data_IF_348934981128
#
_entry.id   IF_348934981128
#
_cell.length_a   1.000
_cell.length_b   1.000
_cell.length_c   1.000
_cell.angle_alpha   90.00
_cell.angle_beta   90.00
_cell.angle_gamma   90.00
#
_symmetry.space_group_name_H-M   'P 1'
#
loop_
_entity.id
_entity.type
_entity.pdbx_description
1 polymer ?
#
# COMPACT_ATOMS: atom_id res chain seq x y z
N UNK A 1 5.31 -5.48 -81.38
CA UNK A 1 4.74 -6.14 -79.99
C UNK A 1 6.04 -5.89 -79.16
N UNK A 2 6.76 -4.52 -78.98
CA UNK A 2 6.50 -3.66 -77.84
C UNK A 2 7.50 -4.02 -76.50
N UNK A 3 9.13 -3.31 -76.70
CA UNK A 3 9.58 -2.23 -76.43
C UNK A 3 9.04 -1.77 -75.12
N UNK A 4 10.29 -1.15 -74.47
CA UNK A 4 10.17 -0.30 -73.03
C UNK A 4 10.12 -1.64 -71.93
N UNK A 5 11.31 -1.17 -71.32
CA UNK A 5 12.46 -0.38 -70.82
C UNK A 5 11.93 1.01 -69.81
N UNK A 6 11.61 0.94 -68.53
CA UNK A 6 11.98 2.16 -67.93
C UNK A 6 12.36 1.79 -66.67
N UNK A 7 13.91 1.90 -66.35
CA UNK A 7 14.53 2.95 -65.39
C UNK A 7 13.63 2.67 -63.94
N UNK A 8 15.07 2.64 -63.07
CA UNK A 8 16.84 3.03 -62.67
C UNK A 8 16.68 3.94 -61.90
N UNK A 9 17.38 3.89 -60.89
CA UNK A 9 17.94 4.95 -59.77
C UNK A 9 16.83 5.72 -58.43
N UNK A 10 17.87 6.11 -57.66
CA UNK A 10 19.20 6.16 -57.17
C UNK A 10 19.42 6.52 -55.93
N UNK A 11 20.02 5.98 -54.76
CA UNK A 11 20.63 6.73 -53.99
C UNK A 11 20.03 7.64 -52.90
N UNK A 12 20.69 7.84 -51.73
CA UNK A 12 22.38 7.01 -51.34
C UNK A 12 21.66 7.34 -49.46
N UNK A 13 22.82 6.39 -48.67
CA UNK A 13 23.78 6.81 -48.06
C UNK A 13 23.80 8.05 -46.71
N UNK A 14 23.91 7.62 -45.40
CA UNK A 14 25.21 6.78 -45.13
C UNK A 14 24.24 6.81 -43.35
N UNK A 15 24.88 6.19 -42.57
CA UNK A 15 25.92 5.17 -42.19
C UNK A 15 26.15 4.37 -40.89
N UNK A 16 26.86 3.44 -41.13
CA UNK A 16 27.94 3.21 -39.93
C UNK A 16 28.27 3.31 -38.93
N UNK A 17 28.37 2.32 -37.99
CA UNK A 17 28.40 2.30 -36.60
C UNK A 17 27.76 1.34 -35.84
N UNK A 18 27.42 0.59 -35.11
CA UNK A 18 28.70 -0.17 -34.53
C UNK A 18 28.62 -1.69 -34.30
N UNK A 19 29.54 -2.58 -34.94
CA UNK A 19 30.15 -3.74 -33.84
C UNK A 19 30.26 -3.27 -32.79
N UNK A 20 29.55 -3.62 -31.40
CA UNK A 20 30.21 -3.53 -30.23
C UNK A 20 29.63 -4.86 -29.29
N UNK A 21 30.42 -6.00 -29.34
CA UNK A 21 30.57 -6.51 -28.09
C UNK A 21 29.36 -7.17 -26.76
N UNK A 22 29.13 -8.34 -27.50
CA UNK A 22 28.76 -9.24 -26.52
C UNK A 22 29.49 -9.56 -25.64
N UNK A 23 29.83 -9.08 -24.27
CA UNK A 23 31.02 -9.45 -23.17
C UNK A 23 30.58 -9.00 -21.45
N UNK A 24 30.27 -9.64 -20.49
CA UNK A 24 30.34 -8.96 -19.25
C UNK A 24 28.91 -8.45 -18.36
N UNK A 25 28.00 -9.30 -18.42
CA UNK A 25 26.90 -9.57 -17.44
C UNK A 25 27.42 -10.14 -15.81
N UNK A 26 28.69 -9.93 -15.51
CA UNK A 26 28.82 -10.74 -13.71
C UNK A 26 29.83 -9.77 -13.21
N UNK A 27 29.64 -9.25 -12.25
CA UNK A 27 30.08 -8.11 -11.97
C UNK A 27 29.43 -7.36 -11.49
N UNK A 28 28.47 -7.20 -10.34
CA UNK A 28 27.46 -5.85 -9.62
C UNK A 28 28.53 -5.05 -8.74
N UNK A 29 29.08 -3.97 -9.65
CA UNK A 29 29.46 -3.05 -8.41
C UNK A 29 28.21 -1.72 -8.41
N UNK A 30 28.16 -2.18 -7.12
CA UNK A 30 27.03 -0.79 -6.57
C UNK A 30 27.44 0.15 -6.53
N UNK A 31 27.31 1.05 -7.62
CA UNK A 31 27.29 2.64 -7.68
C UNK A 31 26.23 3.21 -6.42
N UNK A 32 27.01 3.38 -5.83
CA UNK A 32 25.68 4.89 -4.96
C UNK A 32 25.67 6.20 -5.47
N UNK A 33 24.98 6.02 -6.49
CA UNK A 33 24.28 7.35 -6.51
C UNK A 33 23.79 7.79 -5.04
N UNK A 34 24.70 8.64 -4.74
CA UNK A 34 24.53 10.00 -3.97
C UNK A 34 23.25 10.92 -4.97
N UNK A 35 21.49 9.98 -4.14
CA UNK A 35 20.80 11.44 -5.03
C UNK A 35 20.83 12.83 -3.94
N UNK A 36 20.96 14.12 -4.71
CA UNK A 36 21.08 14.74 -3.84
C UNK A 36 19.54 15.51 -3.98
N UNK A 37 18.81 14.46 -2.67
CA UNK A 37 17.71 14.96 -2.29
C UNK A 37 17.78 16.40 -1.77
N UNK A 38 17.07 16.82 -2.92
CA UNK A 38 16.94 18.38 -3.29
C UNK A 38 15.64 18.91 -2.20
N UNK A 39 15.35 18.98 -0.86
CA UNK A 39 14.55 19.96 -0.08
C UNK A 39 13.00 19.71 -1.34
N UNK A 40 12.14 18.53 -0.85
CA UNK A 40 10.96 18.55 -1.37
C UNK A 40 10.64 19.86 -0.59
N UNK A 41 9.92 20.25 -1.27
CA UNK A 41 8.79 21.49 -0.85
C UNK A 41 7.81 20.85 -0.33
N UNK A 42 7.34 21.40 0.97
CA UNK A 42 6.50 20.71 1.62
C UNK A 42 5.66 20.21 1.06
N UNK A 43 5.57 19.04 0.83
CA UNK A 43 3.78 18.46 0.59
C UNK A 43 2.87 18.68 1.32
N UNK A 44 2.05 19.52 0.38
CA UNK A 44 0.57 19.63 0.97
C UNK A 44 -0.05 18.76 2.53
N UNK A 45 0.59 19.85 3.36
CA UNK A 45 0.06 18.86 4.74
C UNK A 45 -1.45 18.90 4.69
N UNK A 46 -2.02 17.81 4.79
CA UNK A 46 -3.58 17.42 5.18
C UNK A 46 -4.19 18.16 6.03
N UNK A 47 -5.38 18.93 5.78
CA UNK A 47 -5.85 19.82 7.02
C UNK A 47 -5.10 18.95 8.46
N UNK A 48 -4.76 19.52 9.58
CA UNK A 48 -4.41 19.29 10.43
C UNK A 48 -5.93 19.13 11.22
N UNK A 49 -6.23 17.85 11.93
CA UNK A 49 -7.09 17.62 12.92
C UNK A 49 -8.56 16.93 12.23
N UNK A 50 -8.23 16.47 11.08
CA UNK A 50 -9.32 15.18 10.48
C UNK A 50 -9.35 13.82 10.88
N UNK A 51 -10.39 12.87 11.37
CA UNK A 51 -10.49 11.97 11.49
C UNK A 51 -10.79 11.33 10.30
N UNK A 52 -10.30 9.48 10.14
CA UNK A 52 -10.86 9.66 9.45
C UNK A 52 -11.40 7.98 9.58
N UNK A 53 -12.32 8.04 9.28
CA UNK A 53 -13.88 6.32 9.71
C UNK A 53 -13.19 5.57 8.48
N UNK A 54 -12.61 4.88 9.06
CA UNK A 54 -12.33 3.01 8.39
C UNK A 54 -13.94 2.29 8.40
N UNK A 55 -13.88 1.77 7.08
CA UNK A 55 -14.77 1.13 6.69
C UNK A 55 -15.86 1.57 6.28
N UNK A 56 -15.90 2.92 6.17
CA UNK A 56 -17.74 3.78 6.16
C UNK A 56 -17.95 3.83 4.76
N UNK A 57 -18.14 2.27 4.32
CA UNK A 57 -18.74 1.50 2.90
C UNK A 57 -19.60 2.43 2.42
N UNK A 58 -20.77 3.08 3.30
CA UNK A 58 -21.63 4.07 2.76
C UNK A 58 -21.58 5.52 2.48
N UNK A 59 -20.03 5.96 2.77
CA UNK A 59 -19.84 7.08 2.80
C UNK A 59 -20.34 8.00 3.80
N UNK A 60 -20.64 7.86 5.04
CA UNK A 60 -21.62 8.38 6.06
C UNK A 60 -21.07 9.81 6.27
N UNK A 61 -21.78 11.04 6.46
CA UNK A 61 -21.58 12.10 7.16
C UNK A 61 -21.97 12.12 8.17
N UNK A 62 -21.08 11.73 8.51
CA UNK A 62 -21.02 11.50 10.49
C UNK A 62 -21.43 12.30 11.62
N UNK A 63 -20.94 13.66 11.03
CA UNK A 63 -21.26 14.95 11.47
C UNK A 63 -22.89 14.83 11.99
N UNK A 64 -24.04 14.57 11.14
CA UNK A 64 -25.15 14.60 11.16
C UNK A 64 -25.61 13.40 12.51
N UNK A 65 -25.07 12.75 12.52
CA UNK A 65 -25.17 11.63 13.54
C UNK A 65 -24.43 12.03 14.59
N UNK A 66 -23.19 12.56 14.75
CA UNK A 66 -22.19 12.89 15.72
C UNK A 66 -22.08 14.51 15.38
N UNK A 67 -22.74 15.25 16.11
CA UNK A 67 -22.41 16.97 15.65
C UNK A 67 -20.94 16.93 16.49
N UNK A 68 -20.79 16.13 18.20
CA UNK A 68 -19.87 16.66 18.54
C UNK A 68 -18.45 16.25 18.38
N UNK A 69 -18.44 15.58 17.13
CA UNK A 69 -16.71 14.87 16.92
C UNK A 69 -16.11 15.86 16.14
N UNK A 70 -15.19 15.34 15.93
CA UNK A 70 -14.12 16.11 15.51
C UNK A 70 -14.49 16.49 13.47
N UNK A 71 -14.07 17.53 12.57
CA UNK A 71 -13.79 16.95 11.56
C UNK A 71 -13.69 15.33 11.09
N UNK A 72 -14.04 14.47 10.15
CA UNK A 72 -14.18 13.60 9.60
C UNK A 72 -14.57 13.36 8.31
N UNK A 73 -13.10 12.64 7.86
CA UNK A 73 -12.90 12.02 6.49
C UNK A 73 -13.39 10.35 6.31
N UNK A 74 -13.63 10.07 5.57
CA UNK A 74 -13.21 8.55 5.12
C UNK A 74 -12.48 7.86 4.43
N UNK A 75 -12.42 6.54 4.91
CA UNK A 75 -11.60 5.55 4.12
C UNK A 75 -12.68 4.14 4.32
N UNK A 76 -12.36 3.25 2.61
CA UNK A 76 -12.92 2.51 2.47
C UNK A 76 -11.68 1.67 1.61
N UNK A 77 -11.47 -0.04 1.85
CA UNK A 77 -10.82 -0.71 1.86
C UNK A 77 -11.13 -1.26 0.54
N UNK A 78 -10.54 -1.32 -1.01
CA UNK A 78 -11.33 -1.78 -1.70
C UNK A 78 -10.35 -3.16 -2.70
N UNK A 79 -11.48 -4.17 -2.50
CA UNK A 79 -10.08 -5.59 -2.73
C UNK A 79 -10.10 -5.77 -4.42
N UNK A 80 -8.95 -5.66 -4.21
CA UNK A 80 -7.58 -5.54 -5.60
C UNK A 80 -8.74 -6.37 -6.74
N UNK A 81 -9.28 -7.73 -6.59
CA UNK A 81 -10.09 -8.93 -7.43
C UNK A 81 -11.53 -7.57 -7.69
N UNK A 82 -11.95 -7.28 -7.22
CA UNK A 82 -13.17 -6.35 -7.68
C UNK A 82 -12.65 -5.22 -8.45
N UNK A 83 -11.61 -4.24 -8.32
CA UNK A 83 -10.96 -3.22 -9.04
C UNK A 83 -10.53 -3.97 -10.47
N UNK A 84 -9.46 -5.13 -10.31
CA UNK A 84 -8.94 -5.62 -11.64
C UNK A 84 -9.51 -7.06 -11.62
N UNK A 85 -10.67 -7.67 -11.97
CA UNK A 85 -11.13 -8.50 -12.32
C UNK A 85 -10.44 -9.24 -13.33
N UNK A 86 -9.60 -8.79 -14.33
CA UNK A 86 -9.00 -9.16 -15.74
C UNK A 86 -7.49 -8.18 -15.89
N UNK A 87 -6.53 -8.98 -15.92
CA UNK A 87 -5.23 -8.13 -16.43
C UNK A 87 -5.88 -7.00 -16.99
N UNK A 88 -5.18 -6.12 -17.01
CA UNK A 88 -5.58 -4.62 -17.29
C UNK A 88 -6.99 -4.10 -18.05
N UNK A 89 -7.89 -4.47 -17.31
CA UNK A 89 -9.18 -4.37 -17.13
C UNK A 89 -9.95 -4.02 -15.79
N UNK A 90 -10.09 -2.58 -15.79
CA UNK A 90 -10.45 -2.09 -14.46
C UNK A 90 -11.68 -1.69 -14.42
N UNK A 91 -12.74 -2.26 -12.97
CA UNK A 91 -13.89 -1.90 -12.65
C UNK A 91 -13.89 -0.67 -11.61
N UNK A 92 -13.90 0.14 -12.04
CA UNK A 92 -13.82 1.72 -11.50
C UNK A 92 -15.03 2.45 -11.01
N UNK A 93 -16.56 1.73 -11.27
CA UNK A 93 -17.47 1.58 -11.07
C UNK A 93 -17.95 2.24 -9.13
N UNK A 94 -17.71 1.32 -8.46
CA UNK A 94 -17.62 1.39 -7.59
C UNK A 94 -17.09 2.38 -6.60
N UNK A 95 -15.64 2.39 -6.88
CA UNK A 95 -14.53 3.67 -6.39
C UNK A 95 -15.46 4.95 -6.86
N UNK A 96 -15.35 5.02 -8.00
CA UNK A 96 -16.22 6.86 -8.64
C UNK A 96 -17.34 6.72 -7.79
N UNK A 97 -18.15 6.21 -7.80
CA UNK A 97 -19.46 6.79 -7.04
C UNK A 97 -18.92 7.09 -5.66
N UNK A 98 -18.60 6.19 -4.79
CA UNK A 98 -17.83 6.66 -3.81
C UNK A 98 -17.40 8.20 -3.54
N UNK A 99 -16.24 8.57 -4.19
CA UNK A 99 -15.44 9.44 -4.61
C UNK A 99 -16.14 10.64 -5.14
N UNK A 100 -17.08 10.42 -5.68
CA UNK A 100 -18.56 11.44 -6.25
C UNK A 100 -19.31 12.07 -5.46
N UNK A 101 -19.64 10.96 -4.29
CA UNK A 101 -20.64 10.69 -3.10
C UNK A 101 -19.98 11.68 -1.70
N UNK A 102 -18.43 11.68 -1.99
CA UNK A 102 -17.61 12.40 -0.61
C UNK A 102 -17.60 13.89 -1.13
N UNK A 103 -17.19 14.00 -2.70
CA UNK A 103 -17.60 15.17 -3.03
C UNK A 103 -18.68 16.25 -3.34
N UNK A 104 -20.21 15.61 -2.82
CA UNK A 104 -21.15 16.13 -2.63
C UNK A 104 -21.29 16.88 -1.53
N UNK A 105 -20.54 16.07 0.15
CA UNK A 105 -20.31 16.28 1.57
C UNK A 105 -19.56 17.30 1.73
N UNK A 106 -19.64 18.12 3.01
CA UNK A 106 -18.82 19.48 3.31
C UNK A 106 -18.60 18.81 4.69
N UNK A 107 -17.60 19.08 5.12
CA UNK A 107 -16.82 18.92 6.53
C UNK A 107 -16.11 20.52 6.84
N UNK A 108 -16.56 20.68 8.07
CA UNK A 108 -16.33 22.07 9.05
C UNK A 108 -15.19 21.51 9.74
N UNK A 109 -14.07 22.18 9.26
CA UNK A 109 -12.87 22.41 10.03
C UNK A 109 -12.52 22.30 10.85
N UNK A 110 -11.55 22.39 12.52
CA UNK A 110 -11.88 23.28 13.72
C UNK A 110 -11.43 25.01 13.58
N UNK A 111 -10.65 25.25 12.26
CA UNK A 111 -10.63 26.57 11.88
C UNK A 111 -11.82 27.39 11.23
N UNK A 112 -12.55 27.11 10.89
CA UNK A 112 -13.80 26.64 10.51
C UNK A 112 -13.94 27.52 9.32
N UNK A 113 -12.84 26.42 8.32
CA UNK A 113 -12.93 26.43 6.78
C UNK A 113 -13.95 24.99 6.43
N UNK A 114 -14.15 25.30 5.29
CA UNK A 114 -15.21 24.03 5.00
C UNK A 114 -15.19 23.54 3.86
N UNK A 115 -14.41 22.51 3.59
CA UNK A 115 -13.87 21.94 2.79
C UNK A 115 -14.80 20.18 2.35
N UNK A 116 -14.30 20.11 1.27
CA UNK A 116 -14.84 18.81 0.57
C UNK A 116 -14.69 17.65 1.71
N UNK A 117 -15.70 16.64 1.39
CA UNK A 117 -15.15 15.44 2.84
C UNK A 117 -14.02 14.78 2.08
N UNK A 118 -12.87 14.97 2.78
CA UNK A 118 -11.44 14.20 2.63
C UNK A 118 -11.52 12.22 2.47
N UNK A 119 -11.03 12.00 1.64
CA UNK A 119 -11.20 10.80 1.19
C UNK A 119 -9.59 10.20 1.27
N UNK A 120 -9.65 8.62 2.05
CA UNK A 120 -8.37 8.04 1.93
C UNK A 120 -8.21 6.84 0.82
N UNK A 121 -7.05 6.72 0.33
CA UNK A 121 -7.59 5.38 -0.31
C UNK A 121 -6.92 4.24 0.03
N UNK A 122 -7.59 3.09 -0.29
CA UNK A 122 -6.67 1.47 0.03
C UNK A 122 -6.90 0.55 -0.56
N UNK A 123 -5.71 -0.64 -1.09
CA UNK A 123 -6.35 -1.81 -1.92
C UNK A 123 -6.32 -2.62 -0.44
N UNK A 124 -7.35 -3.23 -0.91
CA UNK A 124 -7.74 -4.84 0.60
C UNK A 124 -6.73 -5.78 -0.62
N UNK A 125 -5.90 -6.32 -0.18
CA UNK A 125 -5.25 -7.64 -0.34
C UNK A 125 -5.63 -9.04 0.50
N UNK A 126 -6.35 -8.61 1.41
CA UNK A 126 -6.01 -10.11 2.65
C UNK A 126 -6.81 -9.64 3.88
N UNK A 127 -7.69 -10.61 4.21
CA UNK A 127 -8.82 -9.92 5.57
C UNK A 127 -8.97 -11.09 6.13
N UNK A 128 -8.89 -10.70 7.44
CA UNK A 128 -9.46 -11.53 8.91
C UNK A 128 -10.03 -12.88 8.91
N UNK A 129 -11.03 -13.46 7.76
CA UNK A 129 -11.99 -14.18 7.54
C UNK A 129 -10.85 -15.05 6.13
N UNK A 130 -9.51 -14.94 6.06
CA UNK A 130 -8.96 -15.29 4.82
C UNK A 130 -9.07 -15.52 3.98
N UNK A 131 -9.92 -14.16 3.22
CA UNK A 131 -10.19 -14.05 1.80
C UNK A 131 -9.19 -13.04 0.86
N UNK A 132 -8.31 -14.22 0.08
CA UNK A 132 -7.48 -13.48 -0.64
C UNK A 132 -8.19 -12.78 -1.76
N UNK A 133 -7.90 -11.49 -1.89
CA UNK A 133 -8.03 -10.39 -2.82
C UNK A 133 -7.07 -10.50 -3.84
N UNK A 134 -6.07 -11.08 -4.35
CA UNK A 134 -5.40 -11.01 -5.10
C UNK A 134 -5.96 -11.40 -6.63
N UNK A 135 -6.59 -10.85 -7.77
CA UNK A 135 -6.58 -11.52 -8.53
C UNK A 135 -6.78 -12.56 -9.26
N UNK A 136 -7.38 -13.74 -9.78
CA UNK A 136 -6.93 -15.08 -10.15
C UNK A 136 -6.02 -15.28 -11.36
N UNK A 137 -6.28 -13.89 -12.46
CA UNK A 137 -5.39 -13.87 -13.28
C UNK A 137 -3.84 -14.21 -12.82
N UNK A 138 -3.81 -13.08 -11.87
CA UNK A 138 -1.94 -12.79 -11.52
C UNK A 138 -1.37 -14.19 -11.10
N UNK A 139 -2.57 -14.84 -10.40
CA UNK A 139 -1.94 -16.40 -10.39
C UNK A 139 -1.57 -17.38 -11.55
N UNK A 140 -2.33 -16.78 -12.32
CA UNK A 140 -2.49 -17.71 -13.49
C UNK A 140 -0.68 -17.48 -14.24
N UNK A 141 -0.37 -16.27 -14.27
CA UNK A 141 0.66 -15.99 -14.68
C UNK A 141 2.04 -16.02 -13.81
N UNK A 142 2.14 -16.77 -12.95
CA UNK A 142 2.50 -18.08 -11.74
C UNK A 142 2.63 -19.01 -12.28
N UNK A 143 1.23 -19.34 -13.63
CA UNK A 143 1.19 -21.00 -13.38
C UNK A 143 0.78 -21.61 -12.24
N UNK A 144 -0.12 -20.56 -11.20
CA UNK A 144 -1.13 -21.07 -9.89
C UNK A 144 -2.33 -20.95 -10.31
N UNK A 145 -2.93 -21.65 -9.54
CA UNK A 145 -4.78 -21.17 -9.15
C UNK A 145 -5.10 -20.06 -7.73
N UNK A 146 -4.08 -19.88 -7.31
CA UNK A 146 -4.19 -19.36 -5.86
C UNK A 146 -2.43 -18.91 -5.22
N UNK A 147 -2.61 -18.07 -4.06
CA UNK A 147 -1.54 -18.23 -3.37
C UNK A 147 -1.15 -19.08 -2.45
N UNK A 148 0.00 -18.98 -1.48
CA UNK A 148 0.20 -20.45 -0.47
C UNK A 148 -0.99 -20.83 0.23
N UNK A 149 -1.12 -21.92 -0.32
CA UNK A 149 -1.90 -23.05 0.76
C UNK A 149 -1.32 -23.13 2.07
N UNK A 150 -1.71 -22.91 2.98
CA UNK A 150 -1.76 -23.20 4.37
C UNK A 150 -2.59 -23.78 5.27
N UNK A 151 -2.20 -25.43 5.50
CA UNK A 151 -2.96 -26.38 6.36
C UNK A 151 -2.75 -26.91 7.47
N UNK A 152 -2.87 -26.41 8.31
CA UNK A 152 -2.15 -26.48 9.99
C UNK A 152 -2.51 -28.14 10.10
N UNK A 153 -3.96 -29.19 9.47
CA UNK A 153 -4.35 -30.13 9.71
C UNK A 153 -5.04 -30.16 11.09
N UNK A 154 -5.30 -31.03 11.41
CA UNK A 154 -6.16 -31.51 12.96
C UNK A 154 -7.39 -30.75 12.78
N UNK A 155 -8.35 -30.51 11.75
CA UNK A 155 -9.20 -30.34 11.68
C UNK A 155 -9.30 -28.99 11.52
N UNK A 156 -8.62 -28.06 11.23
CA UNK A 156 -8.22 -26.50 10.66
C UNK A 156 -9.26 -26.47 9.50
N UNK A 157 -9.55 -25.92 8.67
CA UNK A 157 -9.64 -25.50 7.00
C UNK A 157 -7.96 -25.44 6.85
N UNK A 158 -7.71 -25.60 5.30
CA UNK A 158 -6.74 -24.65 4.61
C UNK A 158 -7.38 -23.75 4.09
N UNK A 159 -6.31 -22.59 4.01
CA UNK A 159 -6.99 -21.25 3.69
C UNK A 159 -5.58 -20.92 2.64
N UNK A 160 -5.57 -19.88 2.19
CA UNK A 160 -5.03 -19.40 1.29
C UNK A 160 -4.30 -17.78 1.65
N UNK A 161 -2.87 -17.84 1.29
CA UNK A 161 -2.24 -16.26 1.92
C UNK A 161 -1.54 -15.96 0.56
N UNK A 162 -1.74 -14.78 0.35
CA UNK A 162 -0.61 -14.12 -1.21
C UNK A 162 0.73 -14.38 -1.00
N UNK A 163 1.44 -14.49 -2.25
CA UNK A 163 2.82 -14.67 -2.22
C UNK A 163 3.28 -13.41 -2.89
N UNK A 164 3.60 -13.00 -1.27
CA UNK A 164 4.47 -11.01 -0.49
C UNK A 164 5.86 -11.72 -1.60
N UNK A 165 6.38 -12.35 -1.43
CA UNK A 165 7.74 -12.72 -1.72
C UNK A 165 7.84 -12.93 -3.24
N UNK A 166 6.54 -13.46 -4.28
CA UNK A 166 6.84 -13.49 -5.45
C UNK A 166 7.28 -12.34 -6.41
N UNK A 167 7.87 -12.20 -7.03
CA UNK A 167 8.26 -10.57 -7.92
C UNK A 167 7.38 -11.16 -9.10
N UNK A 168 6.67 -11.66 -9.20
CA UNK A 168 5.70 -11.32 -10.43
C UNK A 168 4.31 -10.90 -9.82
N UNK A 169 4.18 -11.53 -8.69
CA UNK A 169 2.66 -10.82 -7.79
C UNK A 169 3.13 -9.02 -7.13
N UNK A 170 4.65 -8.96 -7.00
CA UNK A 170 4.55 -7.70 -6.28
C UNK A 170 4.55 -6.84 -8.14
N UNK A 171 4.86 -7.53 -9.26
CA UNK A 171 4.61 -5.88 -10.18
C UNK A 171 3.05 -5.86 -10.42
N UNK A 172 2.29 -7.25 -10.19
CA UNK A 172 0.94 -6.71 -10.73
C UNK A 172 0.41 -5.77 -9.28
N UNK A 173 1.08 -5.98 -8.33
CA UNK A 173 0.63 -5.29 -6.88
C UNK A 173 0.89 -3.87 -7.21
N UNK A 174 1.86 -3.03 -7.84
CA UNK A 174 2.93 -2.28 -8.38
C UNK A 174 1.52 -1.76 -9.32
N UNK A 175 1.47 -2.35 -9.92
CA UNK A 175 0.28 -1.43 -11.28
C UNK A 175 -0.78 -1.30 -10.88
N UNK A 176 -1.36 -1.95 -10.05
CA UNK A 176 -2.99 -1.26 -9.28
C UNK A 176 -2.94 -0.50 -8.38
N UNK A 177 -1.52 -0.27 -7.67
CA UNK A 177 -1.51 1.14 -6.84
C UNK A 177 -0.74 2.27 -7.81
N UNK A 178 -0.30 2.10 -8.50
CA UNK A 178 -0.13 3.27 -9.73
C UNK A 178 -1.27 3.36 -10.46
N UNK A 179 -2.46 2.57 -10.80
CA UNK A 179 -3.25 2.31 -11.61
C UNK A 179 -4.48 3.41 -10.73
N UNK A 180 -4.76 3.01 -9.30
CA UNK A 180 -5.38 3.98 -8.50
C UNK A 180 -4.96 5.09 -8.04
N UNK A 181 -3.53 5.65 -8.21
CA UNK A 181 -3.34 6.87 -7.89
C UNK A 181 -3.09 7.73 -9.11
N UNK A 182 -3.01 6.81 -10.37
CA UNK A 182 -3.74 7.77 -11.78
C UNK A 182 -4.61 8.33 -11.74
N UNK A 183 -5.56 7.15 -11.94
CA UNK A 183 -6.99 7.72 -11.40
C UNK A 183 -7.56 8.73 -10.42
N UNK A 184 -7.03 8.57 -9.30
CA UNK A 184 -7.64 9.53 -8.07
C UNK A 184 -6.70 10.38 -7.53
N UNK A 185 -5.47 10.08 -7.44
CA UNK A 185 -4.60 11.35 -6.93
C UNK A 185 -4.79 12.81 -7.78
N UNK A 186 -5.32 12.80 -8.56
CA UNK A 186 -6.14 14.05 -9.12
C UNK A 186 -7.40 14.69 -8.19
N UNK A 187 -7.72 14.49 -7.88
CA UNK A 187 -9.47 14.51 -6.72
C UNK A 187 -8.79 15.64 -5.66
N UNK A 188 -8.95 17.07 -5.53
CA UNK A 188 -8.83 17.80 -4.31
C UNK A 188 -9.37 16.81 -3.42
N UNK A 189 -10.50 16.13 -3.01
CA UNK A 189 -11.24 15.81 -2.00
C UNK A 189 -10.51 14.35 -1.74
N UNK A 190 -9.65 13.66 -2.48
CA UNK A 190 -8.57 12.76 -2.35
C UNK A 190 -7.33 13.10 -1.50
N UNK A 191 -7.27 12.78 -0.51
CA UNK A 191 -5.83 13.29 0.00
C UNK A 191 -4.53 12.71 0.69
N UNK A 192 -5.16 11.14 0.33
CA UNK A 192 -3.51 9.92 0.09
C UNK A 192 -4.03 8.72 0.42
N UNK A 193 -3.34 8.08 0.55
CA UNK A 193 -3.26 6.28 0.57
C UNK A 193 -2.68 5.52 1.66
N UNK A 194 -3.52 4.25 2.27
CA UNK A 194 -3.30 3.75 3.14
C UNK A 194 -2.17 2.65 2.54
N UNK A 195 -1.17 2.43 2.49
CA UNK A 195 -0.42 0.91 2.48
C UNK A 195 -1.06 -0.11 2.68
N UNK A 196 -1.99 -1.22 2.18
CA UNK A 196 -2.13 -2.56 2.41
C UNK A 196 -1.13 -3.15 2.47
N UNK A 197 -0.36 -4.49 3.39
CA UNK A 197 0.28 -4.78 3.35
C UNK A 197 0.65 -6.76 3.78
N UNK A 198 -0.65 -6.80 4.37
CA UNK A 198 -1.52 -7.89 4.89
C UNK A 198 -2.82 -8.06 5.38
N UNK A 199 -3.01 -9.11 6.50
CA UNK A 199 -4.10 -9.12 6.67
C UNK A 199 -5.23 -7.61 7.46
N UNK A 200 -6.30 -7.19 6.68
CA UNK A 200 -7.16 -6.13 6.72
C UNK A 200 -6.38 -4.65 6.67
N UNK A 201 -5.11 -4.97 6.01
CA UNK A 201 -4.15 -4.18 5.57
C UNK A 201 -3.12 -3.89 6.88
N UNK A 202 -2.85 -4.75 7.90
CA UNK A 202 -1.78 -4.57 8.35
C UNK A 202 -0.80 -5.38 8.08
N UNK A 203 0.42 -5.14 9.17
CA UNK A 203 1.83 -5.46 8.57
C UNK A 203 1.58 -7.23 9.16
N UNK A 204 0.45 -7.87 8.72
CA UNK A 204 0.82 -9.27 9.11
C UNK A 204 0.33 -10.14 8.17
N UNK A 205 1.21 -10.93 8.09
CA UNK A 205 1.00 -11.82 6.27
C UNK A 205 -0.68 -12.91 6.40
N UNK A 206 -0.66 -13.41 7.85
CA UNK A 206 -1.41 -14.53 8.08
C UNK A 206 -2.05 -13.83 9.87
N UNK A 207 -3.18 -14.75 10.64
CA UNK A 207 -3.02 -14.84 11.26
C UNK A 207 -3.84 -15.73 12.36
N UNK A 208 -3.47 -16.32 13.38
CA UNK A 208 -3.94 -17.85 14.04
C UNK A 208 -5.27 -17.27 14.50
N UNK A 209 -6.57 -18.25 14.15
CA UNK A 209 -7.63 -18.51 14.59
C UNK A 209 -8.09 -19.64 15.03
N UNK A 210 -9.11 -19.78 16.17
CA UNK A 210 -9.80 -20.89 16.72
C UNK A 210 -8.71 -22.19 16.91
N UNK A 211 -8.00 -22.22 17.53
CA UNK A 211 -6.71 -22.93 17.36
C UNK A 211 -6.00 -23.33 16.92
N UNK A 212 -5.89 -23.23 15.26
CA UNK A 212 -5.27 -23.17 14.03
C UNK A 212 -3.90 -22.38 14.30
N UNK A 213 -2.95 -23.11 13.77
CA UNK A 213 -1.62 -22.02 13.84
C UNK A 213 -1.10 -21.97 12.05
N UNK A 214 -1.98 -21.18 11.36
CA UNK A 214 -1.61 -21.15 9.91
C UNK A 214 -0.16 -19.91 10.30
N UNK A 215 -0.01 -19.40 11.23
CA UNK A 215 1.31 -18.49 11.26
C UNK A 215 2.97 -19.56 11.58
N UNK A 216 2.50 -20.87 11.59
CA UNK A 216 3.64 -21.77 11.48
C UNK A 216 3.54 -22.62 10.12
N UNK A 217 2.20 -22.82 9.31
CA UNK A 217 2.23 -22.97 8.07
C UNK A 217 2.85 -21.76 7.47
N UNK A 218 2.52 -20.66 7.58
CA UNK A 218 3.10 -19.59 6.48
C UNK A 218 4.77 -19.14 7.10
N UNK A 219 5.97 -19.78 8.13
CA UNK A 219 6.50 -19.54 8.38
C UNK A 219 7.59 -20.70 7.08
N UNK A 220 6.88 -21.53 6.92
CA UNK A 220 7.74 -22.69 5.62
C UNK A 220 7.56 -22.12 4.56
N UNK A 221 7.03 -21.25 4.37
CA UNK A 221 6.75 -20.79 2.60
C UNK A 221 7.15 -19.17 2.60
N UNK A 222 7.44 -18.05 3.86
CA UNK A 222 7.29 -17.28 3.36
C UNK A 222 8.17 -16.57 4.66
N UNK A 223 9.53 -15.80 4.43
CA UNK A 223 10.69 -16.05 5.77
C UNK A 223 10.45 -14.45 6.18
N UNK A 224 10.65 -14.13 7.15
CA UNK A 224 10.77 -12.43 7.77
C UNK A 224 11.42 -11.82 6.99
N UNK A 225 12.58 -12.17 6.43
CA UNK A 225 13.40 -11.19 5.68
C UNK A 225 12.57 -10.83 3.99
N UNK A 226 11.95 -11.91 3.07
CA UNK A 226 11.16 -11.78 2.33
C UNK A 226 9.92 -10.45 2.47
N UNK A 227 9.25 -11.11 3.99
CA UNK A 227 7.83 -9.90 4.00
C UNK A 227 8.12 -8.81 4.50
N UNK A 228 9.36 -8.22 4.84
CA UNK A 228 10.21 -7.31 5.10
C UNK A 228 10.85 -6.72 4.02
N UNK A 229 11.09 -7.13 3.25
CA UNK A 229 11.57 -6.20 1.90
C UNK A 229 10.16 -6.32 0.80
N UNK A 230 8.97 -7.13 0.98
CA UNK A 230 7.56 -6.89 0.61
C UNK A 230 7.10 -5.82 1.38
N UNK A 231 7.12 -5.12 2.26
CA UNK A 231 6.49 -4.54 3.30
C UNK A 231 7.37 -2.76 2.89
N UNK A 232 8.63 -3.03 2.72
CA UNK A 232 9.17 -1.85 2.17
C UNK A 232 9.35 -1.40 0.69
N UNK A 233 9.13 -2.61 -0.52
CA UNK A 233 8.52 -2.40 -1.47
C UNK A 233 6.93 -1.43 -1.58
N UNK A 234 6.24 -2.03 -0.79
CA UNK A 234 5.08 -1.49 -1.15
C UNK A 234 5.22 0.30 -0.52
N UNK A 235 5.87 0.20 0.41
CA UNK A 235 6.36 1.66 0.53
C UNK A 235 6.87 2.60 -0.45
N UNK A 236 8.11 2.21 -0.86
CA UNK A 236 8.58 2.67 -1.98
C UNK A 236 7.59 3.18 -2.98
N UNK A 237 6.80 2.07 -3.65
CA UNK A 237 5.59 2.41 -5.04
C UNK A 237 4.62 3.12 -4.58
N UNK A 238 4.12 2.77 -3.04
CA UNK A 238 3.03 4.25 -3.09
C UNK A 238 3.84 5.05 -3.16
N UNK A 239 5.04 5.46 -2.02
CA UNK A 239 4.77 7.15 -2.28
C UNK A 239 5.41 7.38 -4.22
N UNK A 240 5.76 7.04 -4.64
CA UNK A 240 6.01 7.20 -5.95
C UNK A 240 4.74 7.48 -6.76
N UNK A 241 3.95 6.68 -6.39
CA UNK A 241 2.71 6.36 -6.87
C UNK A 241 1.49 7.86 -6.47
N UNK A 242 1.70 7.91 -5.36
CA UNK A 242 0.74 8.90 -4.67
C UNK A 242 1.07 9.93 -4.83
N UNK A 243 2.60 10.52 -4.33
CA UNK A 243 3.39 11.71 -4.47
C UNK A 243 2.79 12.62 -4.82
N UNK A 244 2.54 13.87 -4.70
CA UNK A 244 2.97 14.67 -3.60
C UNK A 244 1.90 14.43 -2.34
N UNK A 245 0.79 13.49 -2.46
CA UNK A 245 -0.48 13.32 -1.32
C UNK A 245 1.00 12.38 -0.23
N UNK A 246 0.41 12.42 0.87
CA UNK A 246 1.03 11.19 1.86
C UNK A 246 -0.12 10.35 1.71
N UNK A 247 1.29 9.22 2.20
CA UNK A 247 0.99 7.67 2.33
C UNK A 247 1.32 7.11 3.81
N UNK A 248 0.61 6.43 4.09
CA UNK A 248 0.41 5.64 5.27
C UNK A 248 0.83 4.19 5.85
N UNK A 249 1.45 3.65 6.11
CA UNK A 249 1.69 2.51 6.46
C UNK A 249 1.29 2.09 7.91
N UNK A 250 0.46 0.18 7.86
CA UNK A 250 0.16 0.46 8.91
C UNK A 250 0.71 -0.75 9.40
N UNK A 251 1.78 -0.10 10.08
CA UNK A 251 2.87 -1.39 10.80
C UNK A 251 2.65 -2.45 12.29
N UNK A 252 1.30 -2.54 12.26
CA UNK A 252 0.38 -3.44 13.51
C UNK A 252 -0.28 -4.42 12.69
N UNK A 253 0.35 -5.91 13.53
CA UNK A 253 1.21 -5.84 14.62
C UNK A 253 3.05 -6.25 13.62
N UNK A 254 3.55 -6.34 14.75
CA UNK A 254 5.13 -6.52 14.04
C UNK A 254 5.04 -7.71 12.91
N UNK A 255 5.91 -7.40 11.84
CA UNK A 255 5.69 -8.07 10.84
C UNK A 255 6.30 -9.27 10.71
N UNK A 256 7.29 -10.00 11.47
CA UNK A 256 7.64 -10.98 12.07
C UNK A 256 7.24 -11.75 13.22
N UNK A 257 6.06 -11.52 13.79
CA UNK A 257 5.25 -11.82 15.02
C UNK A 257 5.08 -13.28 14.15
N UNK A 258 5.05 -13.56 13.33
CA UNK A 258 4.25 -15.13 12.75
C UNK A 258 5.60 -15.56 12.61
N UNK A 259 6.71 -15.82 12.45
CA UNK A 259 7.55 -16.53 12.13
C UNK A 259 8.88 -16.45 13.39
N UNK A 260 8.98 -15.81 14.05
CA UNK A 260 9.89 -15.73 15.46
C UNK A 260 9.35 -14.99 16.60
N UNK A 261 8.00 -14.66 16.53
CA UNK A 261 6.99 -14.01 17.30
C UNK A 261 7.61 -12.91 18.42
N UNK A 262 8.64 -12.30 17.33
CA UNK A 262 9.17 -10.55 18.05
C UNK A 262 8.46 -9.69 17.63
N UNK A 263 8.49 -8.83 18.38
CA UNK A 263 7.69 -7.41 18.46
C UNK A 263 8.36 -6.22 17.97
N UNK A 264 10.11 -6.46 17.93
CA UNK A 264 11.16 -5.65 17.11
C UNK A 264 11.46 -5.39 16.04
N UNK A 265 10.66 -5.85 14.89
CA UNK A 265 10.61 -5.64 13.33
C UNK A 265 9.69 -4.20 13.35
N UNK A 266 9.09 -3.86 14.10
CA UNK A 266 7.64 -2.81 14.15
C UNK A 266 8.71 -1.38 13.73
N UNK A 267 9.89 -1.31 14.36
CA UNK A 267 10.29 -0.55 14.79
C UNK A 267 11.30 0.35 13.51
N UNK A 268 12.00 -1.07 13.02
CA UNK A 268 12.73 -1.20 11.69
C UNK A 268 11.80 -0.41 10.69
N UNK A 269 10.33 -0.97 10.17
CA UNK A 269 9.53 -0.88 9.38
C UNK A 269 8.74 1.09 9.25
N UNK A 270 8.94 1.54 11.12
CA UNK A 270 8.78 2.40 10.97
C UNK A 270 9.85 3.23 10.76
N UNK A 271 10.99 3.21 10.86
CA UNK A 271 12.12 4.00 10.63
C UNK A 271 12.40 4.08 9.33
N UNK A 272 11.87 2.76 8.19
CA UNK A 272 11.90 2.76 6.92
C UNK A 272 11.11 3.93 6.39
N UNK A 273 9.62 3.79 6.71
CA UNK A 273 8.77 4.38 6.56
C UNK A 273 9.13 6.18 6.59
N UNK A 274 9.24 6.48 7.61
CA UNK A 274 9.38 7.56 8.32
C UNK A 274 10.88 8.50 7.23
N UNK A 275 11.77 7.44 7.17
CA UNK A 275 13.05 7.97 6.38
C UNK A 275 12.79 8.12 4.56
N UNK A 276 11.46 7.56 4.21
CA UNK A 276 11.26 7.43 2.94
C UNK A 276 10.22 8.40 2.84
N UNK A 277 9.86 9.10 3.18
CA UNK A 277 8.53 10.22 3.49
C UNK A 277 7.32 9.58 3.81
N UNK A 278 7.27 8.40 3.52
CA UNK A 278 5.54 7.76 4.45
C UNK A 278 5.18 8.24 5.79
N UNK A 279 4.08 8.21 6.53
CA UNK A 279 3.48 8.40 7.80
C UNK A 279 3.58 6.65 8.22
N UNK A 280 3.17 6.46 9.70
CA UNK A 280 2.81 5.73 10.03
C UNK A 280 1.69 5.32 10.56
N UNK A 281 0.90 4.78 10.48
CA UNK A 281 -0.43 4.51 11.42
C UNK A 281 -0.48 3.55 11.81
N UNK A 282 -1.02 3.99 13.26
CA UNK A 282 -0.95 2.80 14.46
C UNK A 282 -2.44 2.37 14.42
N UNK A 283 -2.34 0.57 14.10
CA UNK A 283 -3.51 0.05 14.36
C UNK A 283 -3.75 -0.74 15.51
N UNK A 284 -2.73 -0.57 16.69
CA UNK A 284 -2.58 -1.52 17.81
C UNK A 284 -4.12 -1.06 18.74
N UNK A 285 -5.24 -1.64 19.34
CA UNK A 285 -6.23 -1.41 19.72
C UNK A 285 -5.98 -1.08 20.92
N UNK A 286 -4.82 -1.12 21.63
CA UNK A 286 -5.05 -0.59 23.10
C UNK A 286 -4.51 0.80 23.07
N UNK A 287 -5.77 1.70 23.12
CA UNK A 287 -5.78 3.22 23.43
C UNK A 287 -5.79 3.65 24.89
N UNK A 288 -5.32 2.41 26.04
CA UNK A 288 -5.58 2.67 27.51
C UNK A 288 -4.56 1.87 28.51
N UNK A 289 -3.43 1.55 27.46
CA UNK A 289 -2.44 0.93 28.60
C UNK A 289 -1.87 2.35 28.82
N UNK A 290 -0.83 2.78 29.98
CA UNK A 290 -0.05 3.73 30.14
C UNK A 290 1.20 4.05 29.41
N UNK A 291 1.19 3.02 28.73
CA UNK A 291 2.21 2.95 27.88
C UNK A 291 1.63 2.98 25.86
N UNK A 292 0.52 3.58 25.81
CA UNK A 292 -0.18 3.69 24.41
C UNK A 292 0.01 5.27 24.43
N UNK A 293 0.44 6.17 25.11
CA UNK A 293 1.42 7.39 24.93
C UNK A 293 2.40 7.93 25.72
N UNK A 294 3.29 8.43 25.51
CA UNK A 294 4.40 8.77 26.28
C UNK A 294 6.24 8.18 25.91
N UNK A 295 6.99 9.42 26.50
CA UNK A 295 8.20 9.04 26.62
C UNK A 295 9.09 7.81 27.79
N UNK A 296 8.29 7.20 28.01
CA UNK A 296 8.59 6.79 29.49
C UNK A 296 9.49 5.04 29.11
N UNK A 297 10.64 4.62 29.99
CA UNK A 297 11.72 3.88 29.39
C UNK A 297 11.32 2.41 29.78
N UNK A 298 10.95 1.69 28.44
CA UNK A 298 10.68 0.35 28.07
C UNK A 298 10.81 -0.45 26.86
N UNK A 299 11.92 -0.83 26.87
CA UNK A 299 11.71 -1.23 25.51
C UNK A 299 11.16 -2.54 24.53
N UNK A 300 9.54 -2.43 24.60
CA UNK A 300 9.10 -3.26 24.04
C UNK A 300 7.27 -2.30 23.58
N UNK A 301 6.81 -1.39 23.96
CA UNK A 301 5.84 -0.52 22.80
C UNK A 301 5.87 1.02 22.91
N UNK A 302 6.36 1.27 21.35
CA UNK A 302 5.90 2.32 20.95
C UNK A 302 6.45 3.95 21.52
N UNK A 303 7.76 4.13 21.28
CA UNK A 303 7.81 5.34 21.26
C UNK A 303 8.34 5.73 19.70
N UNK A 304 7.91 6.33 18.98
CA UNK A 304 7.98 7.19 17.57
C UNK A 304 7.50 8.68 18.28
N UNK A 305 8.45 9.33 18.80
CA UNK A 305 7.82 10.89 18.69
C UNK A 305 7.54 11.08 16.92
N UNK A 306 6.49 11.00 16.81
CA UNK A 306 5.92 11.79 15.62
C UNK A 306 6.15 13.16 15.27
N UNK A 307 6.14 13.98 16.38
CA UNK A 307 6.61 14.93 15.80
C UNK A 307 8.31 15.48 15.58
N UNK A 308 8.90 15.03 16.33
CA UNK A 308 10.52 14.64 15.72
C UNK A 308 10.84 14.69 14.35
N UNK A 309 10.41 13.62 13.56
CA UNK A 309 10.72 13.34 12.22
C UNK A 309 9.00 13.45 10.78
N UNK A 310 7.99 13.57 11.42
CA UNK A 310 7.21 13.76 10.61
C UNK A 310 6.35 14.67 10.81
N UNK A 311 6.73 15.93 9.97
CA UNK A 311 6.29 17.17 10.01
C UNK A 311 4.41 17.20 9.55
N UNK A 312 4.13 16.06 8.95
CA UNK A 312 2.73 16.17 8.02
C UNK A 312 2.01 14.94 8.97
N UNK A 313 1.08 15.55 9.70
CA UNK A 313 -0.26 14.77 9.55
C UNK A 313 -0.07 13.22 10.65
N UNK A 314 -0.43 13.08 12.27
CA UNK A 314 -0.79 11.42 12.27
C UNK A 314 -1.93 11.73 12.27
N UNK A 315 -2.47 10.08 11.59
CA UNK A 315 -3.73 9.55 11.65
C UNK A 315 -4.68 9.29 12.61
N UNK A 316 -5.31 9.49 13.45
CA UNK A 316 -5.73 8.30 14.68
C UNK A 316 -6.99 7.71 14.00
N UNK A 317 -7.33 6.74 14.20
CA UNK A 317 -8.90 6.19 14.13
C UNK A 317 -9.09 5.53 15.16
N UNK A 318 -10.27 4.81 15.64
CA UNK A 318 -11.58 4.81 16.33
C UNK A 318 -11.97 3.30 15.98
N UNK A 319 -11.54 2.24 15.86
CA UNK A 319 -12.76 1.03 15.77
C UNK A 319 -13.59 0.73 16.77
N UNK A 320 -14.98 0.99 16.41
CA UNK A 320 -15.49 0.43 17.55
C UNK A 320 -16.26 -1.31 17.02
#
# INVERSE_FOLDING_TARGET
>A
MGVGERINKRAAALGAAAILTLAAIVGGAYLAVKQDVGVMEATPTPPANILFFRDDYANTEIRLSHPWWPPAGSMRPWNWNEIEPSDDSYSWGSPDKYISTAQEQRVELETGDVVTKPVMMQIEIYTSDYVDHTPSWVYQKMGRSAGYELDPGGGCPAVTMPMYDDPVWQAEYDEIVQELASRYKSYDNVVGYWISVGVDGEATPIKNREGCDYQAEAAKVLTCDEYKAFIKHAIDVAIAAWSPKPVWIQAAPAPCSYADGSNTDRKEIVQYASAAGAGYKMNGLAPDQQDAYGTGTWDQAMKYDVTEVVTTAVAFEFSH
#
